data_IF_361478881830
#
_entry.id   IF_361478881830
#
_cell.length_a   1.000
_cell.length_b   1.000
_cell.length_c   1.000
_cell.angle_alpha   90.00
_cell.angle_beta   90.00
_cell.angle_gamma   90.00
#
_symmetry.space_group_name_H-M   'P 1'
#
loop_
_entity.id
_entity.type
_entity.pdbx_description
1 polymer ?
#
# COMPACT_ATOMS: atom_id res chain seq x y z
N UNK A 1 -5.41 0.02 43.82
CA UNK A 1 -4.30 -2.20 43.98
C UNK A 1 -5.02 -2.42 42.44
N UNK A 2 -6.05 -2.77 42.52
CA UNK A 2 -7.04 -3.23 41.29
C UNK A 2 -6.86 -2.71 39.72
N UNK A 3 -7.01 -1.18 40.35
CA UNK A 3 -6.91 -0.13 39.33
C UNK A 3 -5.83 0.02 38.40
N UNK A 4 -5.21 0.10 38.94
CA UNK A 4 -3.22 0.14 38.90
C UNK A 4 -2.95 -1.23 37.77
N UNK A 5 -3.45 -1.90 38.04
CA UNK A 5 -3.40 -3.03 37.25
C UNK A 5 -3.66 -3.26 35.89
N UNK A 6 -5.34 -2.89 36.07
CA UNK A 6 -5.89 -2.68 34.93
C UNK A 6 -5.90 -1.16 33.91
N UNK A 7 -4.73 -0.20 34.38
CA UNK A 7 -4.31 0.53 33.67
C UNK A 7 -3.13 0.37 33.25
N UNK A 8 -2.15 -0.50 33.93
CA UNK A 8 -0.74 -1.00 33.31
C UNK A 8 -1.69 -1.66 32.48
N UNK A 9 -2.17 -2.46 32.19
CA UNK A 9 -2.62 -3.60 31.05
C UNK A 9 -3.19 -3.16 29.77
N UNK A 10 -4.13 -1.91 30.16
CA UNK A 10 -4.47 -0.96 28.82
C UNK A 10 -3.39 -0.42 28.49
N UNK A 11 -2.48 0.17 28.77
CA UNK A 11 -1.23 1.45 28.47
C UNK A 11 -0.09 0.01 27.53
N UNK A 12 0.17 -0.95 28.07
CA UNK A 12 0.73 -2.34 27.40
C UNK A 12 0.13 -2.61 26.37
N UNK A 13 -1.34 -2.55 26.16
CA UNK A 13 -2.04 -3.16 24.96
C UNK A 13 -1.89 -1.77 24.14
N UNK A 14 -2.27 -0.97 24.07
CA UNK A 14 -2.15 0.33 23.40
C UNK A 14 -0.81 1.06 22.47
N UNK A 15 0.58 0.15 23.22
CA UNK A 15 1.87 0.43 22.83
C UNK A 15 2.23 -0.61 21.44
N UNK A 16 1.33 -2.14 21.97
CA UNK A 16 1.31 -2.79 20.74
C UNK A 16 1.86 -2.48 19.69
N UNK A 17 2.68 -2.77 18.72
CA UNK A 17 2.77 -2.18 16.90
C UNK A 17 1.77 -3.52 16.60
N UNK A 18 1.11 -3.04 15.82
CA UNK A 18 0.38 -4.10 15.22
C UNK A 18 1.11 -3.73 13.80
N UNK A 19 1.60 -5.00 13.30
CA UNK A 19 1.57 -4.86 11.81
C UNK A 19 0.60 -4.97 11.12
N UNK A 20 0.13 -4.09 10.42
CA UNK A 20 -0.40 -3.40 8.93
C UNK A 20 -0.33 -3.98 7.69
N UNK A 21 -0.68 -5.03 7.26
CA UNK A 21 -0.44 -5.40 6.01
C UNK A 21 -0.95 -4.20 4.70
N UNK A 22 -0.54 -3.47 5.56
CA UNK A 22 -1.28 -2.00 4.28
C UNK A 22 -0.38 -2.17 3.14
N UNK A 23 -0.58 -2.09 2.18
CA UNK A 23 0.42 -2.45 0.71
C UNK A 23 1.43 -3.69 0.15
N UNK A 24 0.53 -4.84 0.29
CA UNK A 24 1.06 -5.94 -0.01
C UNK A 24 0.60 -5.99 -1.72
N UNK A 25 0.33 -6.99 -2.37
CA UNK A 25 0.29 -7.44 -3.93
C UNK A 25 -0.64 -6.75 -4.01
N UNK A 26 -2.10 -6.93 -3.08
CA UNK A 26 -3.26 -6.71 -3.59
C UNK A 26 -3.43 -4.98 -3.56
N UNK A 27 -2.87 -4.65 -2.41
CA UNK A 27 -2.88 -3.29 -2.04
C UNK A 27 -2.41 -2.14 -3.33
N UNK A 28 -1.06 -2.60 -3.57
CA UNK A 28 -0.92 -1.74 -4.50
C UNK A 28 -1.53 -2.00 -5.80
N UNK A 29 -1.70 -2.90 -6.36
CA UNK A 29 -2.56 -3.07 -7.57
C UNK A 29 -4.43 -2.28 -7.15
N UNK A 30 -5.02 -1.96 -6.15
CA UNK A 30 -5.99 -1.50 -5.86
C UNK A 30 -5.92 0.40 -5.81
N UNK A 31 -4.65 0.56 -5.51
CA UNK A 31 -4.04 2.14 -5.32
C UNK A 31 -3.95 2.53 -6.97
N UNK A 32 -2.95 1.52 -7.36
CA UNK A 32 -2.91 1.86 -9.10
C UNK A 32 -4.30 1.83 -9.89
N UNK A 33 -5.05 0.78 -9.57
CA UNK A 33 -6.34 0.86 -10.26
C UNK A 33 -7.30 2.22 -10.17
N UNK A 34 -7.10 2.58 -9.04
CA UNK A 34 -7.79 4.33 -8.65
C UNK A 34 -7.20 4.86 -8.71
N UNK A 35 -5.65 5.39 -9.17
CA UNK A 35 -5.15 6.31 -9.83
C UNK A 35 -5.35 6.30 -10.89
N UNK A 36 -5.58 5.21 -11.36
CA UNK A 36 -5.32 5.45 -13.16
C UNK A 36 -6.83 5.83 -13.50
N UNK A 37 -7.78 5.41 -12.86
CA UNK A 37 -9.26 5.57 -12.77
C UNK A 37 -9.38 7.74 -13.03
N UNK A 38 -8.66 8.35 -12.37
CA UNK A 38 -8.09 9.61 -11.57
C UNK A 38 -7.17 10.39 -12.69
N UNK A 39 -6.80 9.89 -13.45
CA UNK A 39 -5.83 10.51 -14.56
C UNK A 39 -6.50 11.59 -15.40
N UNK A 40 -5.86 12.27 -15.66
CA UNK A 40 -6.45 13.58 -16.66
C UNK A 40 -6.14 13.19 -17.86
N UNK A 41 -6.67 13.22 -19.23
CA UNK A 41 -6.68 12.46 -20.34
C UNK A 41 -5.00 12.82 -20.98
N UNK A 42 -4.37 14.09 -20.53
CA UNK A 42 -3.13 14.03 -21.08
C UNK A 42 -2.12 13.45 -19.91
N UNK A 43 -2.26 13.27 -19.23
CA UNK A 43 -1.50 12.32 -17.79
C UNK A 43 -1.78 11.00 -18.27
N UNK A 44 -2.33 10.11 -18.64
CA UNK A 44 -3.51 9.21 -19.27
C UNK A 44 -2.37 8.79 -20.48
N UNK A 45 -2.35 9.78 -21.09
CA UNK A 45 -2.10 9.45 -22.59
C UNK A 45 -0.29 9.24 -22.35
N UNK A 46 0.59 9.66 -21.69
CA UNK A 46 1.94 9.91 -21.09
C UNK A 46 1.98 8.20 -20.34
N UNK A 47 1.02 8.00 -19.13
CA UNK A 47 1.12 7.02 -18.65
C UNK A 47 1.26 6.07 -19.40
N UNK A 48 0.56 5.62 -20.52
CA UNK A 48 0.14 4.85 -21.42
C UNK A 48 1.55 4.90 -22.36
N UNK A 49 2.13 5.78 -22.50
CA UNK A 49 2.95 5.88 -23.66
C UNK A 49 4.10 5.08 -22.90
N UNK A 50 4.73 5.25 -22.00
CA UNK A 50 5.88 4.92 -20.53
C UNK A 50 5.53 3.31 -20.33
N UNK A 51 4.43 3.41 -20.24
CA UNK A 51 4.07 1.86 -19.69
C UNK A 51 3.73 1.12 -20.71
N UNK A 52 4.19 1.20 -22.51
CA UNK A 52 3.73 0.69 -22.92
C UNK A 52 2.03 0.15 -23.13
N UNK A 53 1.46 0.69 -22.67
CA UNK A 53 0.08 0.45 -23.05
C UNK A 53 -0.19 -0.44 -21.83
N UNK A 54 0.45 -0.91 -21.01
CA UNK A 54 -0.08 -1.62 -19.98
C UNK A 54 -0.37 -0.45 -18.55
N UNK A 55 -1.50 -1.34 -17.89
CA UNK A 55 -2.49 -0.60 -16.44
C UNK A 55 -1.58 -0.31 -16.07
N UNK A 56 -1.66 0.99 -15.34
CA UNK A 56 -1.23 0.97 -13.72
C UNK A 56 -1.18 0.25 -12.51
N UNK A 57 -2.20 -0.52 -12.62
CA UNK A 57 -2.28 -1.44 -11.73
C UNK A 57 -1.17 -2.49 -12.01
N UNK A 58 -1.22 -3.10 -13.22
CA UNK A 58 -0.20 -4.13 -13.55
C UNK A 58 1.49 -4.15 -13.45
N UNK A 59 1.86 -2.68 -13.12
CA UNK A 59 2.88 -2.67 -12.75
C UNK A 59 3.30 -2.58 -11.32
N UNK A 60 2.00 -2.22 -10.65
CA UNK A 60 2.62 -1.52 -9.55
C UNK A 60 3.24 -2.45 -8.67
N UNK A 61 3.58 -3.69 -8.61
CA UNK A 61 4.47 -4.09 -7.64
C UNK A 61 6.00 -4.43 -7.89
N UNK A 62 6.43 -3.71 -9.08
CA UNK A 62 7.59 -4.61 -10.08
C UNK A 62 8.68 -4.09 -8.77
N UNK A 63 8.59 -2.61 -8.19
CA UNK A 63 9.96 -2.34 -7.61
C UNK A 63 10.08 -3.25 -6.11
N UNK A 64 8.56 -4.01 -5.76
CA UNK A 64 9.05 -5.04 -4.77
C UNK A 64 9.09 -6.70 -5.37
N UNK A 65 9.08 -6.53 -5.98
CA UNK A 65 9.15 -7.86 -7.16
C UNK A 65 11.17 -7.74 -7.22
N UNK A 66 11.88 -6.92 -8.08
CA UNK A 66 13.12 -6.64 -7.67
C UNK A 66 13.70 -6.64 -6.64
N UNK A 67 13.69 -6.23 -5.62
CA UNK A 67 13.67 -5.60 -4.06
C UNK A 67 13.58 -7.08 -3.96
N UNK A 68 13.04 -8.13 -4.25
CA UNK A 68 13.12 -9.71 -3.62
C UNK A 68 13.91 -10.39 -4.62
N UNK A 69 14.84 -9.87 -5.72
CA UNK A 69 15.71 -10.78 -6.75
C UNK A 69 17.30 -10.79 -6.28
N UNK A 70 17.53 -9.52 -5.60
CA UNK A 70 18.72 -9.49 -5.06
C UNK A 70 18.82 -9.49 -3.85
#
# INVERSE_FOLDING_TARGET
MHSLWLTGLLSVLLIIPVRVHAWGLTGHRIVGAIAERHLQPDAAKKVAEVLDGYHLQDVSNWADEIKSER
#
